data_IF_768593585668
#
_entry.id   IF_768593585668
#
_cell.length_a   1.000
_cell.length_b   1.000
_cell.length_c   1.000
_cell.angle_alpha   90.00
_cell.angle_beta   90.00
_cell.angle_gamma   90.00
#
_symmetry.space_group_name_H-M   'P 1'
#
loop_
_entity.id
_entity.type
_entity.pdbx_description
1 polymer ?
#
# COMPACT_ATOMS: atom_id res chain seq x y z
N UNK A 1 33.95 -6.16 22.97
CA UNK A 1 33.79 -5.58 21.46
C UNK A 1 33.52 -6.54 20.38
N UNK A 2 33.32 -7.33 19.83
CA UNK A 2 33.39 -7.99 18.13
C UNK A 2 31.81 -7.05 17.47
N UNK A 3 32.62 -6.29 16.42
CA UNK A 3 31.87 -6.03 15.64
C UNK A 3 30.68 -6.97 15.25
N UNK A 4 29.52 -6.86 15.48
CA UNK A 4 28.48 -8.38 14.60
C UNK A 4 28.45 -7.81 13.36
N UNK A 5 29.18 -7.80 12.44
CA UNK A 5 29.33 -7.89 11.21
C UNK A 5 28.41 -8.62 11.03
N UNK A 6 26.89 -8.29 10.12
CA UNK A 6 25.86 -9.13 9.89
C UNK A 6 26.71 -9.46 8.42
N UNK A 7 26.50 -10.93 8.10
CA UNK A 7 27.40 -11.37 7.20
C UNK A 7 26.54 -10.90 5.72
N UNK A 8 27.28 -9.97 5.20
CA UNK A 8 27.21 -9.46 3.69
C UNK A 8 26.02 -10.07 2.59
N UNK A 9 26.09 -11.50 3.04
CA UNK A 9 25.07 -12.18 2.50
C UNK A 9 23.43 -11.93 2.61
N UNK A 10 23.05 -11.35 3.88
CA UNK A 10 21.67 -10.89 4.39
C UNK A 10 21.30 -9.93 3.78
N UNK A 11 22.17 -8.68 3.50
CA UNK A 11 21.38 -7.42 2.52
C UNK A 11 21.17 -7.92 1.38
N UNK A 12 22.46 -8.84 0.55
CA UNK A 12 22.36 -9.52 -0.45
C UNK A 12 20.72 -10.26 -1.34
N UNK A 13 21.06 -11.05 0.19
CA UNK A 13 19.84 -11.71 -0.01
C UNK A 13 18.23 -11.15 0.01
N UNK A 14 18.02 -9.92 0.89
CA UNK A 14 16.44 -9.24 0.80
C UNK A 14 16.91 -8.57 -0.34
N UNK A 15 18.23 -7.71 -0.79
CA UNK A 15 17.54 -7.18 -1.77
C UNK A 15 17.53 -8.26 -3.42
N UNK A 16 17.96 -8.97 -3.28
CA UNK A 16 17.83 -10.04 -4.10
C UNK A 16 16.50 -10.47 -4.59
N UNK A 17 16.15 -10.89 -3.54
CA UNK A 17 14.59 -11.37 -3.08
C UNK A 17 13.44 -9.91 -3.63
N UNK A 18 13.89 -8.77 -2.97
CA UNK A 18 13.18 -7.58 -3.33
C UNK A 18 13.30 -7.94 -4.97
N UNK A 19 14.29 -7.67 -5.72
CA UNK A 19 14.57 -7.60 -6.75
C UNK A 19 13.71 -8.26 -8.29
N UNK A 20 13.45 -9.76 -7.46
CA UNK A 20 12.36 -10.71 -8.40
C UNK A 20 11.22 -10.50 -7.84
N UNK A 21 11.06 -10.19 -6.96
CA UNK A 21 9.61 -10.37 -6.18
C UNK A 21 8.48 -9.02 -6.53
N UNK A 22 9.42 -8.32 -6.03
CA UNK A 22 8.45 -6.63 -6.09
C UNK A 22 7.75 -6.18 -7.22
N UNK A 23 8.94 -6.57 -8.57
CA UNK A 23 8.11 -6.40 -10.19
C UNK A 23 6.81 -6.66 -9.81
N UNK A 24 7.19 -8.54 -9.99
CA UNK A 24 5.49 -9.29 -9.79
C UNK A 24 4.18 -9.09 -9.29
N UNK A 25 5.00 -8.57 -7.46
CA UNK A 25 3.81 -7.66 -6.62
C UNK A 25 3.47 -6.39 -7.56
N UNK A 26 3.84 -5.47 -7.88
CA UNK A 26 3.64 -4.34 -7.96
C UNK A 26 2.95 -4.41 -9.30
N UNK A 27 3.01 -5.14 -10.33
CA UNK A 27 2.72 -5.54 -11.99
C UNK A 27 1.18 -5.49 -11.49
N UNK A 28 1.35 -6.73 -10.40
CA UNK A 28 -0.01 -7.77 -10.07
C UNK A 28 -0.89 -6.32 -9.72
N UNK A 29 -0.98 -5.91 -8.38
CA UNK A 29 -1.38 -4.50 -7.45
C UNK A 29 -1.90 -3.37 -8.83
N UNK A 30 -1.10 -3.28 -9.58
CA UNK A 30 -1.53 -1.85 -10.40
C UNK A 30 -2.57 -2.34 -11.53
N UNK A 31 -2.46 -3.45 -12.08
CA UNK A 31 -3.03 -4.58 -13.25
C UNK A 31 -4.40 -4.60 -12.43
N UNK A 32 -4.73 -4.96 -11.32
CA UNK A 32 -5.91 -5.65 -10.44
C UNK A 32 -6.54 -4.52 -9.92
N UNK A 33 -5.43 -3.70 -9.99
CA UNK A 33 -6.31 -2.01 -9.35
C UNK A 33 -6.98 -1.57 -10.40
N UNK A 34 -6.77 -1.38 -11.68
CA UNK A 34 -6.82 -1.06 -12.74
C UNK A 34 -8.29 -1.42 -13.12
N UNK A 35 -8.73 -3.13 -13.24
CA UNK A 35 -9.32 -4.32 -13.10
C UNK A 35 -10.40 -3.51 -12.81
N UNK A 36 -10.53 -3.29 -11.27
CA UNK A 36 -11.66 -3.28 -10.84
C UNK A 36 -12.16 -1.62 -10.56
N UNK A 37 -11.54 -0.64 -10.78
CA UNK A 37 -11.79 0.40 -11.64
C UNK A 37 -12.20 0.57 -12.90
N UNK A 38 -11.43 -0.32 -13.76
CA UNK A 38 -12.42 0.27 -15.25
C UNK A 38 -13.95 -0.95 -15.01
N UNK A 39 -14.04 -1.84 -14.00
CA UNK A 39 -15.39 -2.23 -14.07
C UNK A 39 -16.17 -1.35 -13.17
N UNK A 40 -16.15 -0.47 -12.52
CA UNK A 40 -16.73 0.22 -11.14
C UNK A 40 -17.04 1.25 -12.59
N UNK A 41 -16.29 1.98 -13.28
CA UNK A 41 -16.29 2.75 -14.32
C UNK A 41 -18.08 2.37 -15.35
N UNK A 42 -17.71 0.93 -15.50
CA UNK A 42 -19.02 0.38 -16.08
C UNK A 42 -19.93 0.11 -16.10
N UNK A 43 -20.30 0.65 -14.25
CA UNK A 43 -21.23 0.26 -13.90
C UNK A 43 -21.47 -1.28 -13.10
N UNK A 44 -20.42 -2.08 -13.29
CA UNK A 44 -20.30 -3.50 -13.10
C UNK A 44 -20.06 -3.27 -11.52
N UNK A 45 -20.33 -4.38 -10.77
CA UNK A 45 -20.05 -4.31 -9.47
C UNK A 45 -18.68 -4.90 -8.77
N UNK A 46 -18.35 -4.51 -7.93
CA UNK A 46 -16.99 -4.13 -7.71
C UNK A 46 -15.94 -5.40 -7.08
N UNK A 47 -16.89 -6.44 -7.21
CA UNK A 47 -16.74 -7.94 -6.98
C UNK A 47 -16.08 -9.02 -7.62
N UNK A 48 -14.86 -8.12 -8.29
CA UNK A 48 -14.28 -8.77 -9.55
C UNK A 48 -12.90 -9.42 -9.18
N UNK A 49 -13.63 -11.12 -9.04
CA UNK A 49 -12.68 -12.42 -8.34
C UNK A 49 -11.16 -12.12 -8.99
N UNK A 50 -10.74 -11.67 -10.33
CA UNK A 50 -9.58 -11.18 -10.75
C UNK A 50 -8.71 -10.56 -9.88
N UNK A 51 -9.42 -8.83 -10.24
CA UNK A 51 -9.07 -8.16 -9.84
C UNK A 51 -8.63 -8.37 -7.99
N UNK A 52 -9.41 -8.53 -7.13
CA UNK A 52 -9.76 -9.04 -5.65
C UNK A 52 -8.35 -9.70 -5.65
N UNK A 53 -8.06 -11.04 -6.30
CA UNK A 53 -7.45 -12.26 -6.00
C UNK A 53 -6.11 -11.77 -6.71
N UNK A 54 -6.01 -11.05 -7.15
CA UNK A 54 -4.55 -10.35 -7.76
C UNK A 54 -4.09 -9.12 -6.67
N UNK A 55 -4.55 -8.42 -6.21
CA UNK A 55 -4.12 -7.42 -5.24
C UNK A 55 -4.41 -8.18 -3.73
N UNK A 56 -4.68 -9.13 -3.57
CA UNK A 56 -4.38 -10.04 -2.45
C UNK A 56 -2.93 -11.42 -2.65
N UNK A 57 -3.08 -11.51 -3.41
CA UNK A 57 -1.84 -12.31 -4.01
C UNK A 57 -0.49 -11.40 -4.29
N UNK A 58 -0.72 -9.86 -4.56
CA UNK A 58 -0.09 -8.97 -4.39
C UNK A 58 0.79 -8.22 -3.35
N UNK A 59 -0.36 -8.30 -2.06
CA UNK A 59 -0.05 -7.60 -0.84
C UNK A 59 0.44 -8.92 0.13
N UNK A 60 0.21 -10.36 -0.31
CA UNK A 60 0.72 -11.85 0.29
C UNK A 60 2.14 -11.58 -0.30
N UNK A 61 2.56 -10.96 -1.27
CA UNK A 61 4.48 -11.14 -1.94
C UNK A 61 5.05 -10.12 -1.46
N UNK A 62 4.03 -8.87 -0.94
CA UNK A 62 5.13 -7.48 -0.46
C UNK A 62 5.18 -7.86 0.88
N UNK A 63 4.29 -8.55 1.84
CA UNK A 63 4.00 -8.96 2.71
C UNK A 63 5.38 -9.98 3.04
N UNK A 64 6.04 -11.03 2.06
CA UNK A 64 7.10 -11.71 2.07
C UNK A 64 8.15 -10.74 2.03
N UNK A 65 8.73 -9.87 0.92
CA UNK A 65 9.21 -9.06 0.86
C UNK A 65 9.88 -8.30 2.08
N UNK A 66 8.71 -8.09 2.86
CA UNK A 66 8.91 -6.72 4.01
C UNK A 66 9.15 -7.58 5.25
N UNK A 67 8.86 -9.09 5.40
CA UNK A 67 9.34 -9.79 5.93
C UNK A 67 11.02 -10.45 6.09
N UNK A 68 11.39 -10.62 4.61
CA UNK A 68 12.46 -11.16 4.30
C UNK A 68 13.48 -9.24 4.62
N UNK A 69 13.23 -8.18 5.09
CA UNK A 69 14.25 -7.58 5.46
C UNK A 69 13.79 -7.40 7.00
N UNK A 70 13.96 -8.43 7.34
CA UNK A 70 14.05 -8.38 9.02
C UNK A 70 15.50 -8.08 9.39
N UNK A 71 16.62 -8.48 8.99
CA UNK A 71 17.75 -8.08 8.64
C UNK A 71 18.54 -7.25 8.57
N UNK A 72 17.68 -7.04 7.55
CA UNK A 72 17.94 -5.57 6.48
C UNK A 72 17.13 -5.21 5.74
N UNK A 73 16.89 -3.89 5.90
CA UNK A 73 15.92 -2.76 5.54
C UNK A 73 16.28 -2.56 3.63
N UNK A 74 17.22 -3.14 2.84
CA UNK A 74 17.80 -2.50 1.87
C UNK A 74 16.51 -3.18 0.45
N UNK A 75 15.66 -4.36 1.03
CA UNK A 75 14.62 -4.96 0.02
C UNK A 75 13.56 -4.00 0.42
N UNK A 76 13.32 -3.38 1.06
CA UNK A 76 11.97 -2.15 0.78
C UNK A 76 12.59 -1.32 0.25
N UNK A 77 13.45 -0.55 0.39
CA UNK A 77 14.10 0.51 -0.69
C UNK A 77 13.88 0.07 -2.10
N UNK A 78 14.34 -1.22 -2.40
CA UNK A 78 14.48 -1.76 -3.61
C UNK A 78 13.07 -2.10 -4.39
N UNK A 79 12.30 -2.07 -3.49
CA UNK A 79 10.73 -2.64 -3.72
C UNK A 79 10.08 -1.04 -4.23
N UNK A 80 10.39 0.12 -3.01
CA UNK A 80 9.89 1.44 -3.32
C UNK A 80 10.70 1.90 -5.00
N UNK A 81 12.27 1.99 -5.23
CA UNK A 81 12.51 2.04 -6.44
C UNK A 81 11.73 1.29 -7.55
N UNK A 82 10.76 0.22 -7.44
CA UNK A 82 10.37 -0.56 -8.50
C UNK A 82 9.05 -0.21 -8.07
N UNK A 83 8.47 0.73 -7.53
CA UNK A 83 7.06 0.66 -7.50
C UNK A 83 7.16 2.26 -8.28
N UNK A 84 8.17 3.04 -8.40
CA UNK A 84 8.52 4.09 -9.29
C UNK A 84 8.33 3.46 -10.79
N UNK A 85 9.67 2.54 -11.31
CA UNK A 85 10.02 2.48 -12.46
C UNK A 85 8.83 1.83 -13.08
N UNK A 86 7.92 0.95 -12.01
CA UNK A 86 6.54 -0.26 -13.11
C UNK A 86 5.65 0.75 -12.95
N UNK A 87 4.83 1.63 -11.41
CA UNK A 87 4.14 2.52 -11.99
C UNK A 87 4.09 3.14 -13.28
N UNK A 88 5.21 3.67 -13.06
CA UNK A 88 5.60 4.64 -14.03
C UNK A 88 5.16 3.99 -15.46
N UNK A 89 5.38 2.44 -15.63
CA UNK A 89 6.36 2.18 -17.35
C UNK A 89 4.13 1.31 -17.15
N UNK A 90 3.21 1.35 -16.22
CA UNK A 90 2.04 1.23 -16.45
C UNK A 90 1.07 2.58 -16.49
N UNK A 91 1.44 3.59 -15.98
CA UNK A 91 1.00 5.17 -16.17
C UNK A 91 1.03 5.38 -17.53
N UNK A 92 2.05 5.00 -18.27
CA UNK A 92 2.05 5.66 -19.85
C UNK A 92 1.61 4.04 -20.88
N UNK A 93 1.24 2.96 -20.27
CA UNK A 93 0.51 2.05 -20.61
C UNK A 93 1.51 0.86 -21.38
N UNK A 94 2.88 0.89 -21.13
CA UNK A 94 4.11 -0.21 -21.36
C UNK A 94 3.83 -1.33 -20.92
N UNK A 95 3.80 -1.14 -19.75
CA UNK A 95 3.32 -2.87 -18.68
C UNK A 95 2.19 -2.92 -18.79
N UNK A 96 1.65 -3.98 -19.87
CA UNK A 96 0.34 -4.50 -19.90
C UNK A 96 0.17 -6.41 -20.39
N UNK A 97 0.08 -6.87 -19.31
CA UNK A 97 0.13 -7.93 -19.06
C UNK A 97 -1.50 -8.70 -19.58
N UNK A 98 -1.60 -8.90 -20.57
CA UNK A 98 -2.52 -9.30 -21.01
C UNK A 98 -3.45 -11.09 -20.49
N UNK A 99 -2.62 -11.72 -19.92
CA UNK A 99 -2.77 -12.68 -19.54
C UNK A 99 -3.55 -13.12 -18.28
N UNK A 100 -3.10 -11.83 -16.68
CA UNK A 100 -3.28 -11.84 -15.66
C UNK A 100 -4.90 -11.33 -15.49
N UNK A 101 -5.46 -10.31 -16.55
CA UNK A 101 -6.97 -9.87 -15.97
C UNK A 101 -7.77 -10.24 -17.50
N UNK A 102 -9.20 -10.63 -16.92
CA UNK A 102 -9.73 -10.86 -18.17
C UNK A 102 -10.54 -9.64 -19.00
N UNK A 103 -10.41 -8.37 -18.00
CA UNK A 103 -10.91 -7.28 -18.63
C UNK A 103 -9.49 -6.75 -19.92
N UNK A 104 -9.86 -6.66 -20.81
CA UNK A 104 -9.57 -6.08 -22.41
C UNK A 104 -9.07 -4.25 -21.65
N UNK A 105 -8.25 -4.14 -20.65
CA UNK A 105 -8.09 -3.02 -20.29
C UNK A 105 -7.12 -2.36 -21.22
N UNK A 106 -7.67 -1.37 -21.81
CA UNK A 106 -6.86 -0.24 -22.87
C UNK A 106 -5.43 0.16 -22.11
N UNK A 107 -5.10 0.97 -22.79
CA UNK A 107 -3.48 1.73 -22.41
C UNK A 107 -4.34 2.94 -21.39
N UNK A 108 -5.45 3.59 -22.00
CA UNK A 108 -5.86 4.63 -21.81
C UNK A 108 -6.13 4.50 -20.19
N UNK A 109 -6.58 3.15 -20.47
CA UNK A 109 -8.01 3.14 -19.06
C UNK A 109 -7.03 2.96 -17.78
N UNK A 110 -5.64 1.58 -18.39
CA UNK A 110 -4.73 1.93 -17.63
C UNK A 110 -4.32 3.28 -16.81
N UNK A 111 -3.97 4.06 -17.70
CA UNK A 111 -2.80 5.30 -17.34
C UNK A 111 -3.59 5.96 -16.25
N UNK A 112 -5.41 5.76 -16.60
CA UNK A 112 -6.16 6.51 -16.17
C UNK A 112 -6.48 6.28 -14.60
N UNK A 113 -6.64 4.72 -14.35
CA UNK A 113 -6.29 4.43 -13.22
C UNK A 113 -5.68 5.12 -12.24
N UNK A 114 -4.73 4.87 -12.36
CA UNK A 114 -2.81 5.45 -12.00
C UNK A 114 -2.77 7.14 -11.82
N UNK A 115 -2.94 7.84 -12.66
CA UNK A 115 -3.05 9.59 -12.54
C UNK A 115 -3.70 9.89 -11.44
N UNK A 116 -4.92 9.98 -11.68
CA UNK A 116 -5.82 10.76 -10.38
C UNK A 116 -5.27 10.47 -9.17
N UNK A 117 -5.12 9.41 -8.29
CA UNK A 117 -4.93 8.73 -7.49
C UNK A 117 -2.98 8.63 -6.78
N UNK A 118 -1.90 9.47 -8.19
CA UNK A 118 -0.83 8.79 -8.31
C UNK A 118 -0.27 7.95 -7.34
N UNK A 119 -0.78 7.09 -8.35
CA UNK A 119 -0.68 5.43 -7.47
C UNK A 119 1.14 4.84 -7.42
N UNK A 120 1.94 4.97 -8.35
CA UNK A 120 3.25 4.79 -8.57
C UNK A 120 4.27 5.74 -7.51
N UNK A 121 3.70 7.03 -6.45
CA UNK A 121 4.20 7.59 -5.85
C UNK A 121 4.08 7.40 -4.31
N UNK A 122 2.41 7.02 -4.39
CA UNK A 122 1.97 6.84 -2.97
C UNK A 122 2.17 5.32 -2.52
N UNK A 123 2.69 4.58 -3.24
CA UNK A 123 3.42 2.94 -3.30
C UNK A 123 4.43 3.32 -2.98
N UNK A 124 5.23 4.14 -3.54
CA UNK A 124 6.68 4.47 -3.27
C UNK A 124 6.75 5.07 -2.22
N UNK A 125 5.96 6.09 -1.82
CA UNK A 125 5.96 6.60 -0.34
C UNK A 125 5.48 5.66 1.03
N UNK A 126 4.82 4.82 0.77
CA UNK A 126 4.49 4.01 1.43
C UNK A 126 5.94 2.95 1.75
N UNK A 127 6.42 2.62 0.87
CA UNK A 127 7.10 1.19 0.67
C UNK A 127 8.93 2.04 1.44
N UNK A 128 8.72 3.31 1.20
CA UNK A 128 10.30 4.19 1.60
C UNK A 128 9.67 4.56 3.17
N UNK A 129 8.69 5.33 3.37
CA UNK A 129 7.96 4.96 4.59
C UNK A 129 8.21 3.94 5.91
N UNK A 130 8.05 2.44 5.52
CA UNK A 130 8.26 1.19 6.22
C UNK A 130 9.77 0.53 6.38
N UNK A 131 10.30 1.13 4.99
CA UNK A 131 12.22 1.25 4.76
C UNK A 131 12.62 1.63 5.59
N UNK A 132 12.58 3.13 6.17
CA UNK A 132 12.83 3.93 6.78
C UNK A 132 12.93 3.56 8.10
N UNK A 133 11.21 3.24 8.79
CA UNK A 133 10.62 2.55 10.24
C UNK A 133 12.22 1.46 10.12
N UNK A 134 12.14 0.39 8.91
CA UNK A 134 13.24 -0.75 9.36
C UNK A 134 14.49 -0.10 9.51
N UNK A 135 15.18 0.55 8.58
CA UNK A 135 16.67 0.88 9.17
C UNK A 135 16.57 1.79 10.10
N UNK A 136 16.00 2.54 10.34
CA UNK A 136 15.87 3.19 12.19
C UNK A 136 15.57 1.84 13.50
N UNK A 137 15.03 0.91 12.97
CA UNK A 137 15.06 -0.73 13.80
C UNK A 137 16.09 -1.21 14.15
N UNK A 138 16.90 -1.14 12.87
CA UNK A 138 17.99 -2.23 12.75
C UNK A 138 19.04 -0.88 13.41
N UNK A 139 18.92 -0.07 13.60
CA UNK A 139 20.27 1.26 14.09
C UNK A 139 19.71 1.34 15.36
N UNK A 140 18.82 1.31 15.80
CA UNK A 140 18.33 1.39 17.51
C UNK A 140 19.10 -0.16 18.20
N UNK A 141 18.56 -1.34 17.35
CA UNK A 141 19.25 -2.43 17.97
C UNK A 141 20.78 -2.79 17.92
N UNK A 142 21.28 -1.93 16.94
CA UNK A 142 22.77 -1.98 16.65
C UNK A 142 23.66 -0.94 17.58
N UNK A 143 22.82 0.25 18.41
CA UNK A 143 23.50 0.98 19.46
C UNK A 143 23.06 0.70 20.94
N UNK A 144 22.30 0.00 20.88
CA UNK A 144 21.57 -1.05 22.30
C UNK A 144 21.32 -2.15 22.36
N UNK A 145 22.33 -3.05 22.36
CA UNK A 145 22.32 -4.69 22.06
C UNK A 145 21.88 -4.70 23.37
N UNK A 146 22.24 -4.06 24.95
CA UNK A 146 21.71 -5.05 26.24
C UNK A 146 20.62 -4.11 26.32
N UNK A 147 19.75 -2.73 25.95
CA UNK A 147 18.88 -2.21 26.16
C UNK A 147 17.77 -2.69 25.72
N UNK A 148 17.69 -3.82 25.14
CA UNK A 148 16.41 -4.76 24.69
C UNK A 148 15.97 -5.53 25.89
N UNK A 149 17.23 -5.91 26.71
CA UNK A 149 17.03 -7.05 27.21
C UNK A 149 16.48 -6.52 29.10
N UNK A 150 16.24 -5.12 29.35
CA UNK A 150 15.73 -4.87 30.69
C UNK A 150 14.92 -4.03 30.51
N UNK A 151 14.39 -2.97 29.22
CA UNK A 151 13.31 -2.23 29.38
C UNK A 151 12.11 -2.42 29.66
N UNK A 152 11.18 -2.06 30.86
CA UNK A 152 9.80 -2.00 31.35
C UNK A 152 9.19 -1.75 30.03
N UNK A 153 8.42 -2.83 29.84
CA UNK A 153 7.58 -2.52 28.72
C UNK A 153 6.12 -1.03 29.31
N UNK A 154 6.04 -0.85 29.78
CA UNK A 154 5.30 0.68 30.70
C UNK A 154 5.60 1.91 30.14
N UNK A 155 7.46 1.89 30.39
CA UNK A 155 7.55 3.24 30.11
C UNK A 155 7.54 3.90 28.38
N UNK A 156 7.27 2.87 27.45
CA UNK A 156 6.76 2.78 25.92
C UNK A 156 5.68 3.36 25.55
N UNK A 157 5.05 2.57 26.67
CA UNK A 157 3.24 2.53 26.36
C UNK A 157 2.51 3.95 25.69
N UNK A 158 2.74 4.36 26.96
CA UNK A 158 2.28 5.74 26.74
C UNK A 158 2.79 6.49 25.41
N UNK A 159 3.88 6.37 25.03
CA UNK A 159 4.50 7.02 23.56
C UNK A 159 4.13 6.02 22.12
N UNK A 160 3.87 4.41 22.78
CA UNK A 160 2.76 3.85 21.65
C UNK A 160 2.09 3.94 21.26
N UNK A 161 0.66 4.81 22.29
CA UNK A 161 -0.15 4.75 22.38
C UNK A 161 -0.76 6.35 21.74
N UNK A 162 0.09 7.18 21.81
CA UNK A 162 0.14 8.68 21.27
C UNK A 162 0.78 8.67 20.12
N UNK A 163 1.45 7.70 20.19
CA UNK A 163 2.14 7.44 17.80
C UNK A 163 0.89 7.03 17.42
N UNK A 164 0.29 6.01 18.27
CA UNK A 164 -1.48 5.36 17.65
C UNK A 164 -2.26 5.93 17.52
N UNK A 165 -2.85 7.03 18.01
CA UNK A 165 -3.27 7.99 18.27
C UNK A 165 -3.27 9.26 17.30
N UNK A 166 -2.09 9.67 17.21
CA UNK A 166 -1.81 10.52 16.41
C UNK A 166 -2.09 9.93 14.70
N UNK A 167 -1.72 8.74 14.52
CA UNK A 167 -2.32 7.82 12.99
C UNK A 167 -3.41 8.35 12.67
N UNK A 168 -4.44 7.79 13.54
CA UNK A 168 -5.74 7.69 13.12
C UNK A 168 -6.31 9.06 12.61
N UNK A 169 -5.87 10.05 12.74
CA UNK A 169 -6.54 11.62 12.01
C UNK A 169 -5.77 11.97 11.10
N UNK A 170 -4.61 11.11 10.70
CA UNK A 170 -4.02 11.16 9.40
C UNK A 170 -4.15 10.35 8.63
N UNK A 171 -4.98 9.05 9.29
CA UNK A 171 -5.37 7.87 8.30
C UNK A 171 -6.72 8.56 7.77
N UNK A 172 -7.72 9.29 8.62
CA UNK A 172 -8.98 9.45 8.24
C UNK A 172 -8.84 10.89 7.20
N UNK A 173 -7.91 11.52 7.25
CA UNK A 173 -7.28 12.99 6.69
C UNK A 173 -6.78 12.28 5.02
N UNK A 174 -6.39 11.20 5.04
CA UNK A 174 -5.85 10.76 3.55
C UNK A 174 -6.88 10.16 2.48
N UNK A 175 -7.73 9.67 3.53
CA UNK A 175 -9.48 9.01 3.05
C UNK A 175 -10.12 10.04 2.76
N UNK A 176 -10.18 10.83 3.58
CA UNK A 176 -11.11 11.80 2.45
C UNK A 176 -10.37 12.71 1.31
N UNK A 177 -8.81 12.93 1.74
CA UNK A 177 -8.70 13.39 0.36
C UNK A 177 -8.33 12.36 -1.09
N UNK A 178 -8.21 11.14 -0.88
CA UNK A 178 -8.31 10.22 -1.56
C UNK A 178 -10.20 10.30 -2.22
N UNK A 179 -10.74 10.53 -1.74
CA UNK A 179 -12.51 10.59 -2.08
C UNK A 179 -12.55 11.93 -3.01
N UNK A 180 -11.81 12.93 -2.32
CA UNK A 180 -11.82 13.96 -3.15
C UNK A 180 -10.97 13.88 -4.36
N UNK A 181 -9.92 13.07 -4.43
CA UNK A 181 -9.19 13.15 -5.85
C UNK A 181 -10.34 12.06 -6.77
N UNK A 182 -10.28 11.41 -6.02
CA UNK A 182 -11.40 10.40 -6.93
C UNK A 182 -12.50 11.07 -8.18
N UNK A 183 -12.87 10.41 -9.09
CA UNK A 183 -13.51 11.10 -10.39
C UNK A 183 -15.12 11.36 -9.52
N UNK A 184 -15.66 12.33 -9.79
CA UNK A 184 -17.10 12.78 -8.91
C UNK A 184 -18.17 12.12 -10.64
N UNK A 185 -17.85 13.13 -11.32
CA UNK A 185 -18.85 12.65 -12.75
C UNK A 185 -18.55 11.59 -13.25
N UNK A 186 -19.56 10.46 -13.48
CA UNK A 186 -19.87 9.48 -14.50
C UNK A 186 -20.17 9.35 -15.67
N UNK A 187 -20.59 10.59 -15.88
CA UNK A 187 -21.59 10.69 -16.87
C UNK A 187 -20.42 10.15 -18.59
N UNK A 188 -19.42 10.45 -18.08
CA UNK A 188 -18.46 9.78 -19.68
C UNK A 188 -18.30 8.58 -19.61
N UNK A 189 -18.70 7.87 -18.70
CA UNK A 189 -18.25 6.48 -18.61
C UNK A 189 -18.74 5.45 -19.34
N UNK A 190 -20.61 5.51 -19.80
CA UNK A 190 -21.18 5.22 -20.73
C UNK A 190 -20.69 5.16 -21.62
N UNK A 191 -20.00 5.96 -22.50
CA UNK A 191 -19.38 6.36 -23.77
C UNK A 191 -18.12 6.35 -23.94
N UNK A 192 -17.55 6.23 -22.99
CA UNK A 192 -15.89 6.04 -23.37
C UNK A 192 -15.14 5.82 -21.66
N UNK A 193 -16.15 4.46 -21.13
CA UNK A 193 -14.77 3.78 -20.12
C UNK A 193 -14.51 4.55 -18.98
N UNK A 194 -13.32 4.25 -18.15
CA UNK A 194 -12.76 4.96 -17.04
C UNK A 194 -11.53 6.29 -17.89
N UNK A 195 -11.21 5.92 -18.92
CA UNK A 195 -10.29 7.10 -19.62
C UNK A 195 -11.43 8.16 -19.68
N UNK A 196 -12.44 8.41 -20.39
CA UNK A 196 -13.49 8.95 -20.46
C UNK A 196 -13.85 9.69 -19.06
N UNK A 197 -13.14 9.36 -18.29
CA UNK A 197 -13.95 9.87 -16.28
C UNK A 197 -12.57 10.33 -16.23
N UNK A 198 -11.66 10.07 -16.44
CA UNK A 198 -10.79 10.38 -15.76
C UNK A 198 -10.31 12.04 -16.57
N UNK A 199 -10.46 11.99 -18.16
CA UNK A 199 -9.69 12.90 -18.46
C UNK A 199 -11.02 14.22 -18.33
N UNK A 200 -12.05 14.44 -17.97
CA UNK A 200 -12.84 15.30 -17.26
C UNK A 200 -12.51 15.75 -16.01
N UNK A 201 -12.15 14.80 -15.09
CA UNK A 201 -11.67 15.03 -13.92
C UNK A 201 -10.33 16.26 -13.96
N UNK A 202 -10.63 16.86 -13.05
CA UNK A 202 -9.50 17.98 -12.64
C UNK A 202 -8.16 16.87 -12.12
N UNK A 203 -6.84 16.53 -12.80
CA UNK A 203 -5.81 16.27 -11.87
C UNK A 203 -6.05 17.40 -10.52
N UNK A 204 -5.74 16.81 -9.29
CA UNK A 204 -5.72 17.61 -8.48
C UNK A 204 -3.76 16.61 -7.65
N UNK A 205 -2.84 17.05 -8.40
CA UNK A 205 -1.60 16.61 -8.14
C UNK A 205 -0.91 17.16 -6.53
N UNK A 206 -1.21 17.88 -6.37
CA UNK A 206 -0.38 18.56 -4.62
C UNK A 206 -1.57 17.48 -3.71
N UNK A 207 -2.92 17.51 -3.83
CA UNK A 207 -3.74 16.77 -2.89
C UNK A 207 -3.42 15.12 -2.63
N UNK A 208 -2.92 14.63 -3.79
CA UNK A 208 -2.65 13.02 -3.95
C UNK A 208 -0.83 13.17 -3.70
N UNK A 209 -0.30 14.09 -3.73
CA UNK A 209 1.06 14.41 -3.03
C UNK A 209 0.71 14.17 -1.77
N UNK A 210 -0.08 14.71 -1.10
CA UNK A 210 -0.22 15.14 0.39
C UNK A 210 -0.72 13.91 0.94
N UNK A 211 -1.58 13.08 -0.09
CA UNK A 211 -2.00 11.51 0.18
C UNK A 211 -0.41 10.80 0.76
N UNK A 212 0.05 10.81 -0.50
CA UNK A 212 1.54 10.16 -0.38
C UNK A 212 2.27 10.22 0.96
N UNK A 213 2.81 11.76 1.37
CA UNK A 213 3.29 11.95 2.27
C UNK A 213 2.46 11.14 3.17
N UNK A 214 1.75 11.91 4.00
CA UNK A 214 0.59 11.19 5.09
C UNK A 214 0.40 9.94 4.87
N UNK A 215 0.61 8.78 3.97
CA UNK A 215 0.30 7.78 4.08
C UNK A 215 2.16 6.74 4.39
N UNK A 216 3.14 7.39 3.50
CA UNK A 216 4.34 7.59 4.18
C UNK A 216 4.90 7.73 5.48
N UNK A 217 4.50 8.52 5.88
CA UNK A 217 4.43 9.18 7.44
C UNK A 217 4.03 7.98 8.21
N UNK A 218 2.62 7.60 7.68
CA UNK A 218 1.75 6.25 8.49
C UNK A 218 2.61 5.44 9.13
N UNK A 219 3.17 4.87 7.42
CA UNK A 219 4.09 3.54 7.44
C UNK A 219 5.31 3.70 8.19
N UNK A 220 5.97 5.06 8.23
CA UNK A 220 7.09 5.51 9.19
C UNK A 220 6.76 4.96 10.44
N UNK A 221 5.71 5.82 10.97
CA UNK A 221 5.07 5.18 12.53
C UNK A 221 5.10 4.30 12.63
N UNK A 222 5.21 3.20 12.22
CA UNK A 222 5.42 2.13 12.79
C UNK A 222 6.77 1.44 13.12
N UNK A 223 7.64 2.16 13.38
CA UNK A 223 8.82 2.39 14.00
C UNK A 223 8.94 2.41 15.63
N UNK A 224 7.35 3.56 15.96
CA UNK A 224 7.06 3.45 17.22
C UNK A 224 6.10 2.73 17.84
N UNK A 225 4.53 2.69 16.94
CA UNK A 225 3.51 2.45 16.97
C UNK A 225 3.60 0.89 16.04
N UNK A 226 3.25 -0.03 16.14
CA UNK A 226 2.71 -1.20 15.08
C UNK A 226 1.01 -0.84 15.29
N UNK A 227 0.40 -0.46 16.20
CA UNK A 227 -1.11 -0.24 16.01
C UNK A 227 -1.80 0.37 15.28
N UNK A 228 -1.40 1.69 15.19
CA UNK A 228 -1.48 2.96 14.50
C UNK A 228 -1.57 2.45 12.79
N UNK A 229 -0.71 2.57 12.20
CA UNK A 229 -0.82 1.83 10.94
C UNK A 229 -1.25 0.78 10.62
N UNK A 230 -1.51 -0.36 11.63
CA UNK A 230 -2.53 -0.97 11.14
C UNK A 230 -3.74 -1.26 11.18
N UNK A 231 -4.07 -0.91 12.65
CA UNK A 231 -5.58 0.20 12.56
C UNK A 231 -5.91 0.59 11.50
N UNK A 232 -5.08 1.23 10.64
CA UNK A 232 -5.41 2.51 9.48
C UNK A 232 -5.77 1.40 8.46
N UNK A 233 -4.97 0.51 7.96
CA UNK A 233 -4.72 -0.75 6.88
C UNK A 233 -6.47 -1.34 7.03
N UNK A 234 -6.24 -1.32 8.16
CA UNK A 234 -7.13 -2.56 8.12
C UNK A 234 -8.74 -1.82 7.89
N UNK A 235 -8.64 -0.28 8.68
CA UNK A 235 -9.95 0.89 8.35
C UNK A 235 -9.88 0.93 6.83
N UNK A 236 -8.80 0.33 6.06
CA UNK A 236 -9.19 0.68 4.88
C UNK A 236 -9.63 -0.54 4.10
N UNK A 237 -8.52 -1.47 4.20
CA UNK A 237 -8.98 -2.53 3.96
C UNK A 237 -10.44 -3.33 3.95
N UNK A 238 -10.58 -3.56 5.36
CA UNK A 238 -12.28 -3.93 5.14
C UNK A 238 -13.69 -2.90 4.89
N UNK A 239 -13.22 -1.92 4.84
CA UNK A 239 -14.28 -1.22 3.62
C UNK A 239 -13.84 -1.41 1.80
N UNK A 240 -12.70 -1.11 1.43
CA UNK A 240 -12.55 -1.18 0.02
C UNK A 240 -12.78 -2.20 -0.28
N UNK A 241 -12.52 -3.36 0.51
CA UNK A 241 -11.51 -5.01 -0.08
C UNK A 241 -13.13 -5.44 -0.06
N UNK A 242 -14.02 -5.48 1.37
CA UNK A 242 -15.02 -6.49 1.57
C UNK A 242 -16.05 -5.61 1.31
N UNK A 243 -16.54 -4.64 2.58
CA UNK A 243 -17.85 -4.25 2.54
C UNK A 243 -18.72 -3.56 1.27
N UNK A 244 -17.89 -2.66 0.96
CA UNK A 244 -18.25 -2.32 -0.59
C UNK A 244 -18.25 -3.15 -1.33
N UNK A 245 -17.09 -3.69 -1.96
CA UNK A 245 -17.57 -4.87 -2.90
C UNK A 245 -18.74 -6.11 -2.48
N UNK A 246 -18.85 -6.76 -1.29
CA UNK A 246 -19.95 -7.27 -1.32
C UNK A 246 -21.18 -6.31 -1.16
N UNK A 247 -21.22 -5.12 -0.59
CA UNK A 247 -22.42 -4.53 -0.89
C UNK A 247 -22.97 -3.92 -1.55
N UNK A 248 -22.40 -3.99 -3.12
CA UNK A 248 -22.16 -3.64 -4.51
C UNK A 248 -23.04 -4.96 -4.84
N UNK A 249 -22.19 -6.00 -4.42
CA UNK A 249 -23.01 -7.20 -5.07
C UNK A 249 -24.57 -7.71 -4.85
N UNK A 250 -24.48 -7.24 -3.39
CA UNK A 250 -26.37 -7.76 -2.66
C UNK A 250 -26.71 -6.90 -2.92
N UNK A 251 -26.38 -5.36 -3.32
CA UNK A 251 -27.78 -4.41 -3.56
C UNK A 251 -28.21 -3.85 -5.20
N UNK A 252 -26.70 -4.68 -5.44
CA UNK A 252 -26.93 -4.05 -7.22
C UNK A 252 -26.83 -2.36 -7.27
N UNK A 253 -26.15 -1.61 -5.90
CA UNK A 253 -26.07 -0.76 -5.63
C UNK A 253 -24.49 -0.62 -6.78
N UNK A 254 -24.32 0.34 -8.01
CA UNK A 254 -23.32 0.36 -8.68
C UNK A 254 -22.81 1.92 -9.24
N UNK A 255 -21.59 2.21 -9.50
CA UNK A 255 -21.85 3.73 -9.92
C UNK A 255 -22.88 4.13 -11.51
N UNK A 256 -23.77 5.27 -10.77
CA UNK A 256 -24.57 5.43 -11.68
C UNK A 256 -23.66 6.76 -12.37
N UNK A 257 -24.90 7.05 -13.43
CA UNK A 257 -24.59 8.23 -14.27
C UNK A 257 -24.66 9.24 -13.62
N UNK A 258 -23.71 10.58 -13.11
CA UNK A 258 -24.43 11.64 -12.67
C UNK A 258 -22.99 11.94 -11.93
N UNK A 259 -23.26 13.69 -11.42
CA UNK A 259 -22.24 14.25 -10.13
C UNK A 259 -22.72 13.43 -8.53
N UNK A 260 -22.21 12.29 -8.35
CA UNK A 260 -22.52 11.57 -6.66
C UNK A 260 -21.43 11.62 -6.02
N UNK A 261 -21.83 11.40 -4.68
CA UNK A 261 -20.43 11.69 -3.34
C UNK A 261 -20.35 9.62 -3.75
N UNK A 262 -21.63 9.23 -3.87
CA UNK A 262 -21.26 7.64 -4.02
C UNK A 262 -20.52 7.11 -4.87
N UNK A 263 -20.79 7.45 -5.97
CA UNK A 263 -19.74 7.29 -7.33
C UNK A 263 -18.49 7.68 -6.87
N UNK A 264 -17.75 9.17 -6.70
CA UNK A 264 -16.51 9.04 -5.94
C UNK A 264 -16.52 7.92 -4.94
N UNK A 265 -17.08 7.17 -4.17
CA UNK A 265 -16.45 6.24 -2.98
C UNK A 265 -16.54 4.87 -3.83
N UNK A 266 -17.50 4.78 -4.68
CA UNK A 266 -17.06 3.50 -5.06
C UNK A 266 -15.85 3.76 -6.64
N UNK A 267 -15.73 4.95 -6.88
CA UNK A 267 -14.42 4.95 -7.72
C UNK A 267 -13.45 5.05 -6.89
N UNK A 268 -13.16 5.26 -5.21
CA UNK A 268 -12.04 5.15 -4.47
C UNK A 268 -11.80 4.05 -4.00
N UNK A 269 -13.04 2.93 -3.84
CA UNK A 269 -12.92 1.60 -3.02
C UNK A 269 -11.48 0.55 -3.24
N UNK A 270 -11.38 0.66 -4.36
CA UNK A 270 -10.29 -0.39 -4.88
C UNK A 270 -8.90 0.07 -4.56
N UNK A 271 -9.08 1.35 -4.56
CA UNK A 271 -7.73 2.01 -4.40
C UNK A 271 -7.26 2.71 -3.15
N UNK A 272 -8.29 2.75 -2.04
CA UNK A 272 -8.24 2.72 -0.49
C UNK A 272 -8.02 1.15 -0.04
N UNK A 273 -8.59 0.29 -0.78
CA UNK A 273 -8.26 -0.89 -0.59
C UNK A 273 -6.74 -1.61 -0.87
N UNK A 274 -6.37 -0.86 -2.00
CA UNK A 274 -4.51 -1.51 -2.16
C UNK A 274 -3.72 -0.68 -1.56
N UNK A 275 -4.16 0.67 -1.11
CA UNK A 275 -3.13 1.16 -0.21
C UNK A 275 -3.13 0.21 1.47
N UNK A 276 -4.67 0.59 1.60
CA UNK A 276 -4.71 -0.31 3.05
C UNK A 276 -3.61 -1.93 2.69
N UNK A 277 -4.14 -2.30 1.61
CA UNK A 277 -3.32 -3.84 1.43
C UNK A 277 -0.92 -3.46 1.52
N UNK A 278 -1.31 -2.41 0.98
CA UNK A 278 0.40 -2.26 0.35
C UNK A 278 0.78 -1.82 2.28
N UNK A 279 -0.13 -0.96 3.14
CA UNK A 279 0.39 -0.83 4.24
C UNK A 279 0.69 -1.41 5.07
N UNK A 280 -0.51 -2.59 5.48
CA UNK A 280 -0.36 -3.39 5.82
C UNK A 280 0.83 -4.32 5.81
N UNK A 281 0.92 -4.96 4.70
CA UNK A 281 2.10 -5.92 3.95
C UNK A 281 3.36 -5.42 4.46
N UNK A 282 3.57 -3.96 4.11
CA UNK A 282 5.05 -3.25 4.25
C UNK A 282 5.31 -3.39 5.89
N UNK A 283 4.19 -2.97 6.70
CA UNK A 283 4.81 -3.16 8.38
C UNK A 283 4.91 -4.61 8.66
N UNK A 284 4.70 -5.69 8.40
CA UNK A 284 4.42 -6.99 9.19
C UNK A 284 6.41 -6.97 9.01
N UNK A 285 7.13 -6.82 8.04
CA UNK A 285 8.86 -6.75 8.43
C UNK A 285 9.37 -6.27 10.12
N UNK A 286 8.60 -5.22 10.15
CA UNK A 286 8.96 -4.44 11.59
C UNK A 286 8.50 -5.16 12.54
N UNK A 287 7.37 -5.68 12.59
CA UNK A 287 6.68 -6.47 13.75
C UNK A 287 7.83 -7.64 13.90
N UNK A 288 8.28 -8.47 12.83
CA UNK A 288 9.44 -9.39 12.66
C UNK A 288 10.78 -9.19 13.12
N UNK A 289 11.09 -8.48 12.74
CA UNK A 289 12.24 -7.18 12.98
C UNK A 289 12.68 -7.03 14.71
N UNK A 290 11.70 -6.86 15.26
CA UNK A 290 11.38 -6.80 16.59
C UNK A 290 11.37 -7.77 17.75
N UNK A 291 10.49 -9.25 16.70
CA UNK A 291 10.32 -10.36 17.69
C UNK A 291 11.82 -11.32 17.65
N UNK A 292 12.73 -10.97 16.47
CA UNK A 292 14.16 -11.61 15.97
C UNK A 292 14.89 -10.83 17.56
N UNK A 293 14.55 -9.60 17.64
CA UNK A 293 15.72 -8.88 18.89
C UNK A 293 15.75 -9.85 20.14
N UNK A 294 13.95 -10.08 21.19
CA UNK A 294 13.81 -11.23 21.91
C UNK A 294 14.61 -12.05 21.97
N UNK A 295 14.37 -13.02 20.28
CA UNK A 295 14.96 -14.56 20.29
C UNK A 295 16.61 -14.44 20.43
N UNK A 296 17.19 -13.50 19.71
CA UNK A 296 18.44 -13.53 19.79
C UNK A 296 19.39 -13.72 20.95
N UNK A 297 18.77 -12.69 21.93
CA UNK A 297 19.41 -12.78 23.56
C UNK A 297 19.19 -13.73 24.15
N UNK A 298 17.72 -14.59 23.90
CA UNK A 298 17.53 -15.38 25.39
C UNK A 298 18.37 -16.84 24.98
N UNK A 299 19.20 -17.23 23.38
CA UNK A 299 19.51 -18.13 22.81
C UNK A 299 21.27 -17.87 23.60
N UNK A 300 21.50 -16.61 24.39
CA UNK A 300 23.22 -17.17 25.09
C UNK A 300 23.28 -16.79 26.38
N UNK A 301 22.15 -16.88 26.92
CA UNK A 301 22.12 -17.64 28.01
C UNK A 301 21.75 -19.32 28.33
#
# INVERSE_FOLDING_TARGET
>A
MSKLSLPPGSALRSAFFAAIFAPVALILMGMSLADLQARAAIGVPLASVEGMIGMAFSAIILGMISINCERHSIGMFVAAAWALIIGFLQTFGYLRIHFLVAANLSADDMSAAQRWNLYPVCVAAILLGSGVALALTHRARAKNPEAEELMPFERHQSERIAVAVASLPLGIGALALLIRCAPADSLPMAARGLSGVVAQTPLQPILSAAVAEILGLIALASRWSMIGPQVIAWTYIIPGFLLIPLGTTLTGVVVTPGHSLGTQVLMAASTIAAYGMILAASTLGIYWARRYATNDSSSND
#
